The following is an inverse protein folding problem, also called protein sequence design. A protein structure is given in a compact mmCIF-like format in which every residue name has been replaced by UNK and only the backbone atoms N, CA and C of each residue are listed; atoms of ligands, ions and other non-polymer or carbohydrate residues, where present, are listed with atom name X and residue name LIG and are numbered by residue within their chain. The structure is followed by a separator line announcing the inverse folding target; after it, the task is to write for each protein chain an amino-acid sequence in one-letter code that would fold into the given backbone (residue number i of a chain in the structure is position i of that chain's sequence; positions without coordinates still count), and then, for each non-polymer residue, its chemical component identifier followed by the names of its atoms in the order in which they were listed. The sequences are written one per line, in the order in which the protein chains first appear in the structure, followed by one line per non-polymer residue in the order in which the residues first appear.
data_IF_257479131663
#
_entry.id   IF_257479131663
#
_cell.length_a   1.000
_cell.length_b   1.000
_cell.length_c   1.000
_cell.angle_alpha   90.00
_cell.angle_beta   90.00
_cell.angle_gamma   90.00
#
_symmetry.space_group_name_H-M   'P 1'
#
loop_
_entity.id
_entity.type
_entity.pdbx_description
1 polymer ?
#
# COMPACT_ATOMS: atom_id res chain seq x y z
N UNK A 1 13.12 -2.57 -38.78
CA UNK A 1 12.14 -3.55 -38.31
C UNK A 1 10.89 -2.89 -37.58
N UNK A 2 9.58 -2.89 -38.08
CA UNK A 2 8.23 -2.65 -37.48
C UNK A 2 8.74 -3.47 -36.00
N UNK A 3 8.06 -2.80 -35.09
CA UNK A 3 7.37 -3.34 -33.84
C UNK A 3 6.66 -4.22 -33.95
N UNK A 4 6.85 -5.05 -33.19
CA UNK A 4 5.38 -6.37 -32.62
C UNK A 4 4.13 -6.07 -32.98
N UNK A 5 3.26 -6.31 -33.07
CA UNK A 5 2.24 -5.76 -33.46
C UNK A 5 0.31 -6.78 -33.30
N UNK A 6 -0.09 -6.44 -33.44
CA UNK A 6 -1.11 -7.53 -33.12
C UNK A 6 -1.50 -8.15 -34.13
N UNK A 7 -1.00 -7.85 -35.29
CA UNK A 7 -1.46 -8.48 -36.67
C UNK A 7 -0.17 -9.70 -36.27
N UNK A 8 0.58 -9.47 -35.48
CA UNK A 8 1.31 -10.83 -35.05
C UNK A 8 1.15 -11.76 -34.75
N UNK A 9 0.11 -11.34 -33.43
CA UNK A 9 -0.33 -12.35 -32.44
C UNK A 9 -1.86 -13.13 -33.47
N UNK A 10 -2.55 -12.27 -34.06
CA UNK A 10 -3.37 -12.67 -34.97
C UNK A 10 -2.72 -13.55 -36.39
N UNK A 11 -1.84 -13.98 -36.85
CA UNK A 11 -0.65 -14.16 -37.69
C UNK A 11 -0.55 -15.76 -36.92
N UNK A 12 -0.63 -15.94 -35.69
CA UNK A 12 -0.20 -17.04 -34.68
C UNK A 12 -1.40 -18.38 -34.55
N UNK A 13 -2.16 -17.57 -34.39
CA UNK A 13 -3.62 -18.30 -34.58
C UNK A 13 -5.00 -17.39 -34.33
N UNK A 14 -5.49 -17.45 -35.83
CA UNK A 14 -6.73 -16.15 -35.49
C UNK A 14 -8.08 -16.20 -34.48
N UNK A 15 -8.26 -17.34 -33.90
CA UNK A 15 -9.08 -17.70 -32.23
C UNK A 15 -8.36 -17.24 -31.54
N UNK A 16 -6.78 -17.60 -31.04
CA UNK A 16 -5.86 -17.29 -30.31
C UNK A 16 -5.90 -15.67 -30.03
N UNK A 17 -5.43 -15.53 -30.94
CA UNK A 17 -5.08 -13.46 -31.37
C UNK A 17 -6.10 -12.99 -30.85
N UNK A 18 -7.56 -13.77 -31.36
CA UNK A 18 -8.59 -13.00 -31.06
C UNK A 18 -8.73 -12.74 -29.58
N UNK A 19 -8.90 -13.96 -28.65
CA UNK A 19 -8.86 -13.66 -27.39
C UNK A 19 -7.44 -13.18 -26.52
N UNK A 20 -6.60 -13.07 -27.15
CA UNK A 20 -5.10 -12.24 -26.44
C UNK A 20 -5.67 -10.87 -26.77
N UNK A 21 -6.08 -10.01 -27.82
CA UNK A 21 -7.03 -9.00 -27.74
C UNK A 21 -8.02 -8.96 -26.77
N UNK A 22 -8.65 -9.33 -26.75
CA UNK A 22 -9.73 -9.23 -25.61
C UNK A 22 -9.15 -9.19 -23.86
N UNK A 23 -8.56 -10.05 -23.75
CA UNK A 23 -7.42 -10.23 -22.75
C UNK A 23 -6.46 -8.48 -22.22
N UNK A 24 -5.73 -8.22 -23.45
CA UNK A 24 -5.75 -6.78 -23.59
C UNK A 24 -6.14 -6.11 -22.84
N UNK A 25 -7.29 -5.60 -23.93
CA UNK A 25 -8.34 -4.85 -23.63
C UNK A 25 -8.58 -4.29 -22.32
N UNK A 26 -8.57 -6.19 -21.54
CA UNK A 26 -9.10 -6.44 -20.48
C UNK A 26 -8.34 -5.43 -19.23
N UNK A 27 -6.91 -5.96 -19.20
CA UNK A 27 -6.09 -5.28 -18.27
C UNK A 27 -5.95 -3.62 -18.84
N UNK A 28 -6.12 -3.57 -19.85
CA UNK A 28 -5.45 -1.81 -20.38
C UNK A 28 -6.18 -0.91 -19.74
N UNK A 29 -8.21 -1.91 -19.70
CA UNK A 29 -8.97 -0.41 -19.41
C UNK A 29 -9.08 -0.64 -17.52
N UNK A 30 -8.22 -0.84 -16.89
CA UNK A 30 -8.03 -1.09 -15.39
C UNK A 30 -7.71 0.43 -14.95
N UNK A 31 -8.08 1.35 -14.18
CA UNK A 31 -8.31 2.77 -14.41
C UNK A 31 -7.52 2.70 -12.87
N UNK A 32 -7.29 1.86 -12.08
CA UNK A 32 -6.46 2.28 -10.73
C UNK A 32 -4.68 1.88 -11.02
N UNK A 33 -4.34 1.66 -12.48
CA UNK A 33 -2.91 1.21 -12.60
C UNK A 33 -3.09 2.49 -13.77
N UNK A 34 -1.72 2.90 -13.43
CA UNK A 34 -1.45 3.82 -14.35
C UNK A 34 -0.92 2.96 -15.30
N UNK A 35 -0.58 3.58 -16.74
CA UNK A 35 0.16 2.98 -18.05
C UNK A 35 1.33 2.36 -17.63
N UNK A 36 2.32 3.15 -17.18
CA UNK A 36 3.81 2.98 -16.97
C UNK A 36 3.67 1.78 -15.72
N UNK A 37 3.12 1.23 -14.54
CA UNK A 37 2.91 0.48 -13.91
C UNK A 37 2.18 -0.39 -14.76
N UNK A 38 1.14 -0.98 -15.29
CA UNK A 38 0.61 -1.74 -16.42
C UNK A 38 1.72 -2.26 -17.51
N UNK A 39 2.65 -1.66 -18.03
CA UNK A 39 3.98 -2.09 -18.58
C UNK A 39 5.16 -2.66 -17.73
N UNK A 40 5.32 -2.35 -16.30
CA UNK A 40 6.21 -2.98 -15.62
C UNK A 40 5.38 -3.84 -15.54
N UNK A 41 4.03 -4.44 -14.88
CA UNK A 41 3.93 -5.58 -14.49
C UNK A 41 3.93 -6.56 -15.61
N UNK A 42 3.48 -5.79 -17.08
CA UNK A 42 3.97 -6.90 -17.98
C UNK A 42 5.65 -7.59 -17.88
N UNK A 43 6.60 -6.62 -17.93
CA UNK A 43 7.54 -7.14 -17.62
C UNK A 43 8.07 -7.90 -16.38
N UNK A 44 7.33 -7.66 -15.46
CA UNK A 44 7.87 -8.61 -14.22
C UNK A 44 6.71 -10.15 -14.31
N UNK A 45 5.83 -10.17 -15.38
CA UNK A 45 4.86 -11.53 -15.90
C UNK A 45 6.46 -12.52 -17.04
N UNK A 46 6.87 -11.17 -17.35
CA UNK A 46 7.53 -12.00 -18.64
C UNK A 46 8.85 -12.46 -18.06
N UNK A 47 9.62 -11.72 -17.36
CA UNK A 47 10.31 -12.42 -16.64
C UNK A 47 10.44 -13.60 -15.53
N UNK A 48 9.25 -13.69 -14.63
CA UNK A 48 8.60 -15.03 -13.63
C UNK A 48 8.52 -15.87 -14.41
N UNK A 49 7.52 -15.50 -15.72
CA UNK A 49 7.56 -16.99 -16.81
C UNK A 49 8.37 -16.53 -18.06
N UNK A 50 9.65 -17.14 -18.23
CA UNK A 50 10.86 -16.58 -18.55
C UNK A 50 10.69 -16.68 -20.60
N UNK A 51 9.15 -15.90 -20.85
CA UNK A 51 8.54 -15.96 -21.94
C UNK A 51 8.99 -14.65 -22.71
N UNK A 52 10.83 -14.43 -22.96
CA UNK A 52 11.46 -13.39 -23.64
C UNK A 52 11.21 -13.37 -25.01
N UNK A 53 10.09 -14.50 -25.46
CA UNK A 53 9.91 -14.17 -26.87
C UNK A 53 8.98 -12.69 -27.57
N UNK A 54 7.91 -12.96 -28.39
CA UNK A 54 6.91 -12.53 -29.15
C UNK A 54 6.34 -11.29 -28.19
N UNK A 55 6.02 -12.27 -26.55
CA UNK A 55 4.85 -11.02 -25.58
C UNK A 55 5.91 -9.87 -24.94
N UNK A 56 7.15 -10.25 -24.74
CA UNK A 56 8.17 -9.52 -23.72
C UNK A 56 8.47 -8.21 -25.04
N UNK A 57 9.07 -8.53 -26.13
CA UNK A 57 9.39 -7.52 -27.72
C UNK A 57 7.53 -6.66 -27.92
N UNK A 58 6.41 -7.07 -27.73
CA UNK A 58 5.19 -6.19 -27.36
C UNK A 58 5.44 -5.15 -26.16
N UNK A 59 5.64 -5.60 -25.21
CA UNK A 59 5.63 -5.52 -23.84
C UNK A 59 6.98 -3.94 -24.06
N UNK A 60 7.62 -3.99 -24.24
CA UNK A 60 8.63 -3.22 -24.37
C UNK A 60 8.28 -2.49 -25.34
N UNK A 61 8.40 -3.08 -26.71
CA UNK A 61 7.51 -1.94 -27.95
C UNK A 61 6.57 -1.15 -27.26
N UNK A 62 5.49 -1.22 -26.80
CA UNK A 62 4.28 -0.20 -26.25
C UNK A 62 4.77 0.17 -25.09
N UNK A 63 5.68 0.36 -24.16
CA UNK A 63 6.06 1.25 -23.08
C UNK A 63 7.56 2.26 -23.76
N UNK A 64 7.63 1.90 -24.67
CA UNK A 64 8.64 2.78 -26.02
C UNK A 64 7.82 3.95 -26.23
N UNK A 65 6.38 3.28 -27.12
CA UNK A 65 5.48 4.57 -27.56
C UNK A 65 4.92 5.09 -26.20
N UNK A 66 5.02 4.55 -25.43
CA UNK A 66 3.72 5.58 -24.36
C UNK A 66 5.14 6.69 -23.27
N UNK A 67 6.74 6.72 -23.98
CA UNK A 67 7.51 7.37 -23.48
C UNK A 67 8.51 6.36 -22.35
N UNK A 68 8.03 5.59 -22.21
CA UNK A 68 9.54 4.84 -21.44
C UNK A 68 10.83 4.68 -22.17
N UNK A 69 11.58 4.71 -21.52
CA UNK A 69 13.08 4.99 -21.65
C UNK A 69 13.85 3.28 -21.71
N UNK A 70 14.70 3.14 -22.50
CA UNK A 70 15.61 1.84 -22.01
C UNK A 70 16.24 1.86 -20.82
N UNK A 71 16.74 3.36 -20.22
CA UNK A 71 17.16 3.02 -18.28
C UNK A 71 15.38 2.57 -17.50
N UNK A 72 14.32 2.62 -18.11
CA UNK A 72 13.23 2.31 -17.12
C UNK A 72 13.36 0.85 -17.18
N UNK A 73 13.16 0.49 -18.64
CA UNK A 73 13.66 -0.81 -18.16
C UNK A 73 14.27 -2.13 -17.38
N UNK A 74 15.51 -1.36 -17.97
CA UNK A 74 16.21 -1.78 -17.01
C UNK A 74 16.89 -2.11 -15.55
N UNK A 75 15.93 -0.49 -15.23
CA UNK A 75 15.92 -0.27 -13.52
C UNK A 75 14.40 -1.04 -12.97
N UNK A 76 13.75 -1.82 -13.61
CA UNK A 76 12.89 -2.81 -13.24
C UNK A 76 13.54 -3.78 -13.24
N UNK A 77 14.25 -4.15 -14.58
CA UNK A 77 15.62 -5.59 -14.51
C UNK A 77 16.28 -5.60 -12.73
N UNK A 78 16.78 -4.48 -12.57
CA UNK A 78 17.91 -4.74 -11.56
C UNK A 78 16.92 -4.65 -10.01
N UNK A 79 15.42 -4.06 -10.13
CA UNK A 79 14.58 -4.07 -8.67
C UNK A 79 14.10 -5.69 -8.57
N UNK A 80 13.87 -6.35 -9.99
CA UNK A 80 13.98 -7.79 -9.74
C UNK A 80 14.47 -9.00 -9.81
N UNK A 81 16.03 -7.99 -9.52
CA UNK A 81 17.30 -9.40 -9.71
C UNK A 81 16.85 -10.05 -8.35
N UNK A 82 17.10 -9.37 -7.10
CA UNK A 82 17.31 -9.94 -5.59
C UNK A 82 15.95 -10.96 -5.53
N UNK A 83 14.83 -10.91 -6.37
CA UNK A 83 13.48 -10.94 -6.07
C UNK A 83 12.87 -12.25 -6.81
N UNK A 84 13.20 -12.11 -8.42
CA UNK A 84 12.62 -12.43 -9.45
C UNK A 84 13.79 -13.80 -10.04
N UNK A 85 15.22 -13.70 -9.32
CA UNK A 85 16.38 -14.28 -9.63
C UNK A 85 17.07 -13.53 -10.40
N UNK A 86 18.32 -13.34 -10.18
CA UNK A 86 19.68 -12.96 -11.28
C UNK A 86 19.42 -13.63 -12.59
N UNK A 87 19.08 -14.89 -12.49
CA UNK A 87 19.52 -15.32 -13.92
C UNK A 87 18.64 -15.03 -14.88
N UNK A 88 17.22 -15.22 -14.11
CA UNK A 88 15.90 -14.84 -15.03
C UNK A 88 16.43 -13.62 -15.45
N UNK A 89 16.76 -12.70 -14.53
CA UNK A 89 16.73 -10.86 -15.01
C UNK A 89 17.68 -10.80 -16.01
N UNK A 90 19.19 -11.68 -15.95
CA UNK A 90 20.07 -11.71 -16.74
C UNK A 90 19.93 -12.42 -17.81
N UNK A 91 19.02 -13.09 -18.46
CA UNK A 91 18.31 -13.68 -20.04
C UNK A 91 17.22 -12.55 -20.50
N UNK A 92 16.53 -11.72 -19.75
CA UNK A 92 15.45 -10.04 -20.22
C UNK A 92 16.41 -9.27 -20.29
N UNK A 93 18.06 -9.53 -19.44
CA UNK A 93 18.24 -7.95 -19.70
C UNK A 93 19.57 -8.45 -21.70
N UNK A 94 19.69 -9.34 -21.58
CA UNK A 94 20.28 -10.03 -23.11
C UNK A 94 19.29 -9.33 -23.76
N UNK A 95 18.09 -9.84 -23.95
CA UNK A 95 16.88 -10.09 -25.06
C UNK A 95 16.50 -8.16 -24.85
N UNK A 96 16.31 -7.77 -23.88
CA UNK A 96 16.07 -6.01 -23.76
C UNK A 96 17.71 -5.27 -24.93
N UNK A 97 18.83 -5.85 -24.81
CA UNK A 97 19.77 -5.18 -25.82
C UNK A 97 19.25 -5.42 -26.64
N UNK A 98 18.86 -6.80 -27.05
CA UNK A 98 18.82 -7.00 -28.78
C UNK A 98 17.71 -6.32 -29.15
N UNK A 99 16.68 -6.16 -28.72
CA UNK A 99 15.53 -5.45 -28.77
C UNK A 99 15.98 -4.08 -29.12
N UNK A 100 16.68 -3.29 -28.54
CA UNK A 100 17.27 -2.21 -28.85
C UNK A 100 18.40 -2.02 -29.76
N UNK A 101 19.02 -2.83 -29.91
CA UNK A 101 19.89 -3.05 -31.56
C UNK A 101 19.09 -2.70 -32.57
N UNK A 102 17.92 -3.69 -32.37
CA UNK A 102 17.23 -3.77 -33.58
C UNK A 102 16.08 -2.99 -34.05
N UNK A 103 16.21 -1.92 -32.82
CA UNK A 103 15.81 -0.67 -33.16
C UNK A 103 16.45 0.49 -33.27
N UNK A 104 17.99 0.28 -33.41
CA UNK A 104 19.00 1.34 -33.64
C UNK A 104 18.74 2.08 -32.19
N UNK A 105 18.67 1.72 -31.29
CA UNK A 105 18.25 2.88 -29.90
C UNK A 105 19.87 2.81 -29.17
N UNK A 106 20.37 3.81 -29.45
CA UNK A 106 21.83 3.75 -28.73
C UNK A 106 21.25 4.62 -27.02
N UNK A 107 21.31 3.79 -26.02
CA UNK A 107 21.19 4.71 -25.34
C UNK A 107 22.55 4.62 -24.06
N UNK A 108 23.21 5.44 -22.88
CA UNK A 108 24.39 4.89 -22.49
C UNK A 108 23.39 4.48 -21.54
N UNK A 109 24.66 3.38 -20.55
CA UNK A 109 24.15 3.04 -19.57
C UNK A 109 24.85 3.88 -18.22
N UNK A 110 23.96 3.58 -17.32
CA UNK A 110 23.93 4.71 -16.14
C UNK A 110 25.20 4.10 -15.36
N UNK A 111 26.69 4.52 -15.20
CA UNK A 111 27.68 4.60 -14.23
C UNK A 111 26.87 3.88 -12.94
N UNK A 112 27.99 2.26 -12.86
CA UNK A 112 27.72 1.63 -11.50
C UNK A 112 27.84 2.71 -10.53
N UNK A 113 26.89 2.61 -9.52
CA UNK A 113 27.01 3.76 -8.14
C UNK A 113 27.71 3.03 -7.16
N UNK A 114 28.90 3.85 -6.63
CA UNK A 114 29.04 4.03 -5.50
C UNK A 114 28.55 2.89 -4.48
N UNK A 115 29.09 1.87 -3.57
CA UNK A 115 27.79 1.23 -2.37
C UNK A 115 27.99 1.85 -0.96
N UNK A 116 28.56 2.94 -0.83
CA UNK A 116 28.31 4.06 0.08
C UNK A 116 27.02 5.29 -0.61
N UNK A 117 26.36 5.40 -1.81
CA UNK A 117 25.84 6.31 -2.29
C UNK A 117 24.33 5.42 -1.89
N UNK A 118 24.00 4.57 -1.51
CA UNK A 118 23.00 4.11 -1.39
C UNK A 118 22.00 5.20 -0.30
N UNK A 119 21.16 5.79 -0.52
CA UNK A 119 20.50 5.92 0.92
C UNK A 119 19.39 5.08 1.23
N UNK A 120 19.79 5.26 2.72
CA UNK A 120 18.97 5.18 4.03
C UNK A 120 17.12 4.95 3.57
N UNK A 121 17.29 3.76 2.61
CA UNK A 121 15.35 3.74 2.37
C UNK A 121 14.78 3.00 2.96
N UNK A 122 13.73 2.53 3.59
CA UNK A 122 12.79 2.08 4.44
C UNK A 122 12.85 0.56 3.66
N UNK A 123 13.36 -0.64 3.47
CA UNK A 123 13.30 -1.39 3.22
C UNK A 123 12.12 -2.27 3.64
N UNK A 124 12.53 -3.97 4.05
CA UNK A 124 11.37 -4.25 5.17
C UNK A 124 11.02 -4.21 6.15
N UNK A 125 9.99 -3.46 7.09
CA UNK A 125 9.70 -3.48 8.53
C UNK A 125 10.43 -4.07 9.47
N UNK A 126 11.31 -3.18 10.57
CA UNK A 126 11.79 -4.30 11.83
C UNK A 126 11.21 -5.23 12.06
N UNK A 127 9.84 -5.52 12.15
CA UNK A 127 9.61 -6.41 12.49
C UNK A 127 9.37 -8.57 11.71
N UNK A 128 9.74 -7.80 10.37
CA UNK A 128 9.87 -8.80 9.01
C UNK A 128 11.38 -9.34 9.37
N UNK A 129 12.28 -8.20 9.34
CA UNK A 129 14.12 -8.77 9.61
C UNK A 129 14.31 -9.00 11.16
N UNK A 130 12.98 -8.90 12.28
CA UNK A 130 13.29 -9.44 13.26
C UNK A 130 13.40 -11.33 13.16
N UNK A 131 11.85 -11.48 12.57
CA UNK A 131 11.52 -12.70 11.94
C UNK A 131 12.58 -13.60 11.52
N UNK A 132 13.58 -12.45 10.21
CA UNK A 132 14.17 -13.35 9.63
C UNK A 132 15.37 -13.75 10.77
N UNK A 133 15.99 -12.63 11.54
CA UNK A 133 17.19 -13.23 12.30
C UNK A 133 16.96 -14.16 12.84
N UNK A 134 15.33 -14.11 13.72
CA UNK A 134 15.66 -15.58 14.34
C UNK A 134 15.70 -17.09 13.73
N UNK A 135 15.61 -16.77 12.74
CA UNK A 135 15.75 -18.17 11.07
C UNK A 135 17.23 -18.06 11.22
N UNK A 136 18.46 -16.99 10.86
CA UNK A 136 19.28 -16.43 10.50
C UNK A 136 19.93 -15.70 10.61
N UNK A 137 21.15 -15.30 11.26
CA UNK A 137 21.22 -13.75 11.02
C UNK A 137 22.10 -13.25 9.83
N UNK A 138 22.93 -13.93 9.09
CA UNK A 138 23.83 -13.08 8.15
C UNK A 138 22.19 -13.38 7.09
N UNK A 139 21.95 -14.12 6.50
CA UNK A 139 20.31 -14.09 5.87
C UNK A 139 19.96 -13.14 5.90
N UNK A 140 19.14 -12.47 7.29
CA UNK A 140 18.86 -11.48 7.61
C UNK A 140 19.55 -10.12 6.95
N UNK A 141 20.65 -9.93 7.03
CA UNK A 141 21.58 -9.20 7.00
C UNK A 141 21.66 -8.95 5.34
N UNK A 142 21.48 -10.11 4.98
CA UNK A 142 21.58 -10.48 3.19
C UNK A 142 20.40 -9.29 2.76
N UNK A 143 19.24 -10.19 3.03
CA UNK A 143 17.89 -9.75 2.76
C UNK A 143 17.58 -8.33 3.05
N UNK A 144 18.16 -7.72 4.14
CA UNK A 144 18.08 -6.37 4.39
C UNK A 144 18.71 -5.31 3.47
N UNK A 145 20.18 -5.86 3.51
CA UNK A 145 20.93 -5.35 2.12
C UNK A 145 20.71 -5.06 0.81
N UNK A 146 19.88 -6.23 0.38
CA UNK A 146 19.66 -6.16 -0.97
C UNK A 146 18.11 -5.58 -1.67
N UNK A 147 16.89 -5.65 -0.34
CA UNK A 147 16.07 -4.84 0.11
C UNK A 147 16.18 -3.00 -0.19
N UNK A 148 16.70 -2.68 0.80
CA UNK A 148 17.74 -1.33 0.61
C UNK A 148 18.54 -0.96 -0.46
N UNK A 149 19.22 -1.97 -1.09
CA UNK A 149 20.04 -1.64 -2.29
C UNK A 149 19.08 -1.56 -3.50
N UNK A 150 17.75 -2.16 -3.98
CA UNK A 150 16.59 -1.52 -5.09
C UNK A 150 16.05 -0.70 -4.48
N UNK A 151 15.62 -0.84 -2.98
CA UNK A 151 14.89 0.60 -2.90
C UNK A 151 15.55 1.63 -3.28
N UNK A 152 16.66 2.08 -2.85
CA UNK A 152 17.29 3.52 -2.05
C UNK A 152 17.91 3.59 -3.92
N UNK A 153 17.74 3.07 -4.83
CA UNK A 153 17.68 3.39 -6.17
C UNK A 153 16.72 4.64 -7.16
N UNK A 154 17.14 5.54 -7.91
CA UNK A 154 16.08 6.68 -8.28
C UNK A 154 14.98 6.02 -10.06
N UNK A 155 14.71 6.49 -9.91
CA UNK A 155 13.82 6.35 -11.46
C UNK A 155 12.28 5.24 -11.06
N UNK A 156 12.34 4.63 -10.33
CA UNK A 156 10.85 3.97 -9.73
C UNK A 156 10.29 4.64 -8.43
N UNK A 157 9.29 4.77 -8.63
CA UNK A 157 8.60 5.09 -7.64
C UNK A 157 8.72 4.07 -6.31
N UNK A 158 8.11 4.67 -4.59
CA UNK A 158 7.93 3.03 -3.79
C UNK A 158 6.74 2.90 -4.38
N UNK A 159 6.05 3.19 -4.83
CA UNK A 159 4.52 2.68 -5.16
C UNK A 159 4.79 1.91 -6.65
N UNK A 160 5.37 2.07 -7.33
CA UNK A 160 5.99 0.78 -8.48
C UNK A 160 6.66 -0.36 -8.02
N UNK A 161 7.53 0.07 -7.50
CA UNK A 161 8.27 -1.02 -5.92
C UNK A 161 7.72 -2.02 -5.56
N UNK A 162 7.09 -1.46 -5.12
CA UNK A 162 6.01 -2.69 -3.76
C UNK A 162 5.57 -3.18 -4.85
N UNK A 163 4.54 -2.77 -6.02
CA UNK A 163 3.77 -3.51 -7.32
C UNK A 163 4.37 -4.38 -7.67
N UNK A 164 5.72 -4.01 -8.23
CA UNK A 164 6.77 -4.85 -8.63
C UNK A 164 6.59 -6.07 -7.65
N UNK A 165 7.30 -6.38 -6.56
CA UNK A 165 7.35 -7.04 -6.23
C UNK A 165 5.97 -7.94 -5.47
N UNK A 166 4.76 -7.21 -5.36
CA UNK A 166 3.49 -8.07 -5.00
C UNK A 166 3.27 -8.89 -6.21
N UNK A 167 3.33 -8.53 -7.73
CA UNK A 167 3.57 -9.09 -8.94
C UNK A 167 4.25 -10.62 -8.73
N UNK A 168 5.78 -10.37 -8.44
CA UNK A 168 6.74 -11.36 -7.94
C UNK A 168 5.84 -12.82 -7.34
N UNK A 169 5.51 -12.15 -6.16
CA UNK A 169 5.38 -13.06 -5.36
C UNK A 169 4.02 -13.75 -6.11
N UNK A 170 2.39 -13.17 -6.23
CA UNK A 170 1.64 -13.60 -7.03
C UNK A 170 2.17 -14.82 -8.61
N UNK A 171 3.13 -14.51 -9.06
CA UNK A 171 3.62 -15.02 -10.08
C UNK A 171 4.07 -16.07 -10.22
N UNK A 172 5.19 -16.46 -8.88
CA UNK A 172 5.38 -17.51 -7.92
C UNK A 172 5.32 -18.04 -6.81
N UNK A 173 3.92 -17.37 -6.58
CA UNK A 173 2.72 -18.22 -6.00
C UNK A 173 3.64 -18.38 -4.25
N UNK A 174 4.56 -17.38 -4.17
CA UNK A 174 4.65 -17.03 -2.69
C UNK A 174 4.06 -16.18 -1.56
N UNK A 175 3.10 -16.27 -1.47
CA UNK A 175 1.41 -16.13 -0.67
C UNK A 175 1.76 -15.87 0.66
N UNK A 176 3.01 -16.43 1.14
CA UNK A 176 3.10 -16.31 2.95
C UNK A 176 3.62 -14.75 3.40
N UNK A 177 4.47 -15.25 4.48
CA UNK A 177 4.87 -14.05 5.39
C UNK A 177 5.52 -12.98 4.30
N UNK A 178 6.27 -13.38 3.44
CA UNK A 178 7.35 -11.91 2.35
C UNK A 178 5.61 -11.57 1.83
N UNK A 179 4.45 -12.27 1.51
CA UNK A 179 3.74 -11.63 0.28
C UNK A 179 2.68 -10.52 1.62
N UNK A 180 2.73 -10.87 2.65
CA UNK A 180 2.23 -10.26 3.60
C UNK A 180 3.18 -8.96 3.66
N UNK A 181 4.37 -9.05 4.21
CA UNK A 181 5.39 -7.87 4.13
C UNK A 181 5.13 -7.00 3.13
N UNK A 182 5.24 -7.06 2.07
CA UNK A 182 4.81 -6.64 0.44
C UNK A 182 3.45 -5.74 0.58
N UNK A 183 2.32 -6.39 0.85
CA UNK A 183 1.50 -6.06 0.94
C UNK A 183 1.19 -4.44 2.13
N UNK A 184 1.96 -4.97 3.23
CA UNK A 184 2.50 -3.92 4.29
C UNK A 184 3.15 -3.12 3.51
N UNK A 185 4.35 -2.79 3.33
CA UNK A 185 5.17 -1.98 2.32
C UNK A 185 4.17 -1.92 1.42
N UNK A 186 3.24 -1.98 0.37
CA UNK A 186 2.85 -1.31 -0.65
C UNK A 186 1.62 -0.10 0.16
N UNK A 187 0.90 -0.56 1.16
CA UNK A 187 0.22 0.52 1.87
C UNK A 187 0.66 1.39 2.23
N UNK A 188 1.62 1.50 3.25
CA UNK A 188 2.89 2.55 3.27
C UNK A 188 3.03 3.22 2.45
N UNK A 189 3.63 2.54 1.11
CA UNK A 189 3.30 3.40 -0.17
C UNK A 189 2.57 4.14 -0.96
N UNK A 190 1.98 4.05 0.13
CA UNK A 190 -0.16 5.05 -0.23
C UNK A 190 -0.53 4.07 -1.45
N UNK A 191 -0.69 2.87 -1.89
CA UNK A 191 -0.99 1.85 -2.20
C UNK A 191 -2.55 1.61 -1.77
N UNK A 192 -3.92 1.93 -2.45
CA UNK A 192 -5.13 1.62 -1.93
C UNK A 192 -4.96 0.20 -1.88
N UNK A 193 -6.66 -0.35 -1.30
CA UNK A 193 -7.02 -2.03 -1.27
C UNK A 193 -7.54 -1.57 -2.36
N UNK A 194 -7.76 -0.53 -3.13
CA UNK A 194 -8.56 -1.12 -4.40
C UNK A 194 -7.39 -1.11 -5.60
N UNK A 195 -6.57 -0.43 -5.86
CA UNK A 195 -5.22 -0.54 -6.70
C UNK A 195 -4.52 -2.15 -6.41
N UNK A 196 -4.57 -2.13 -4.83
CA UNK A 196 -3.84 -3.48 -4.61
C UNK A 196 -4.99 -4.97 -5.91
N UNK A 197 -5.82 -5.11 -5.62
CA UNK A 197 -7.22 -5.52 -5.89
C UNK A 197 -7.05 -5.37 -7.47
N UNK A 198 -6.86 -4.15 -8.43
CA UNK A 198 -6.50 -3.94 -9.14
C UNK A 198 -5.13 -4.99 -10.01
N UNK A 199 -3.94 -4.84 -9.30
CA UNK A 199 -2.82 -5.78 -9.38
C UNK A 199 -3.67 -6.76 -9.86
N UNK A 200 -4.19 -7.60 -9.00
CA UNK A 200 -4.32 -8.99 -8.86
C UNK A 200 -5.42 -9.46 -10.17
N UNK A 201 -6.01 -8.49 -10.67
CA UNK A 201 -7.35 -8.06 -12.20
C UNK A 201 -6.25 -8.63 -14.11
N UNK A 202 -4.93 -7.26 -13.09
CA UNK A 202 -4.43 -7.07 -14.08
C UNK A 202 -3.74 -8.25 -14.66
N UNK A 203 -3.01 -8.81 -13.11
CA UNK A 203 -2.68 -10.28 -13.41
C UNK A 203 -3.06 -11.53 -13.84
N UNK A 204 -3.77 -11.94 -13.90
CA UNK A 204 -4.92 -12.38 -14.17
C UNK A 204 -4.79 -13.19 -15.16
N UNK A 205 -4.56 -12.23 -16.23
CA UNK A 205 -4.23 -12.53 -17.94
C UNK A 205 -2.82 -13.79 -17.96
N UNK A 206 -1.73 -13.44 -17.03
CA UNK A 206 -0.40 -14.00 -16.82
C UNK A 206 -0.56 -15.64 -15.56
N UNK A 207 -2.48 -15.71 -15.48
CA UNK A 207 -2.83 -16.79 -14.81
C UNK A 207 -3.58 -16.36 -13.82
N UNK A 208 -5.54 -17.28 -14.66
CA UNK A 208 -6.17 -17.28 -13.79
C UNK A 208 -6.06 -17.79 -12.52
N UNK A 209 -5.92 -19.01 -12.25
CA UNK A 209 -5.52 -19.53 -10.91
C UNK A 209 -4.29 -19.02 -10.37
N UNK A 210 -3.69 -18.02 -10.28
CA UNK A 210 -2.25 -17.67 -9.51
C UNK A 210 -2.88 -16.51 -8.97
N UNK A 211 -3.64 -15.59 -9.80
CA UNK A 211 -4.14 -14.36 -9.31
C UNK A 211 -5.28 -14.24 -8.38
N UNK A 212 -5.99 -15.67 -8.81
CA UNK A 212 -7.02 -16.14 -7.64
C UNK A 212 -6.54 -16.34 -6.35
N UNK A 213 -5.41 -17.18 -6.47
CA UNK A 213 -4.65 -17.68 -4.72
C UNK A 213 -4.46 -16.20 -4.51
N UNK A 214 -3.58 -15.51 -5.58
CA UNK A 214 -3.24 -14.13 -4.82
C UNK A 214 -4.20 -13.15 -4.12
N UNK A 215 -5.73 -13.42 -4.76
CA UNK A 215 -6.53 -12.45 -4.33
C UNK A 215 -7.43 -13.36 -2.97
N UNK A 216 -6.77 -14.50 -2.94
CA UNK A 216 -7.16 -15.24 -1.41
C UNK A 216 -6.38 -14.85 -0.19
N UNK A 217 -4.96 -15.07 -1.04
CA UNK A 217 -4.09 -14.53 0.22
C UNK A 217 -4.00 -12.81 0.73
N UNK A 218 -4.58 -11.59 -0.15
CA UNK A 218 -5.12 -10.69 -0.20
C UNK A 218 -6.79 -10.35 0.78
N UNK A 219 -7.56 -11.30 0.34
CA UNK A 219 -8.68 -11.43 1.24
C UNK A 219 -8.18 -12.02 3.00
N UNK A 220 -7.36 -12.65 2.50
CA UNK A 220 -6.98 -13.04 4.00
C UNK A 220 -5.72 -12.51 4.80
N UNK A 221 -5.56 -11.43 4.02
CA UNK A 221 -4.81 -10.67 4.69
C UNK A 221 -5.19 -9.33 4.99
N UNK A 222 -6.48 -9.04 4.55
CA UNK A 222 -7.70 -8.15 5.16
C UNK A 222 -8.70 -8.65 6.21
N UNK A 223 -8.98 -10.05 5.52
CA UNK A 223 -9.50 -10.95 6.39
C UNK A 223 -8.39 -12.19 7.29
N UNK A 224 -7.35 -11.56 7.70
CA UNK A 224 -6.93 -12.44 9.07
C UNK A 224 -7.73 -11.69 10.13
N UNK A 225 -8.24 -10.45 10.27
CA UNK A 225 -10.03 -10.70 10.64
C UNK A 225 -10.48 -11.56 10.25
N UNK A 226 -11.34 -12.51 11.00
CA UNK A 226 -11.78 -13.69 10.54
C UNK A 226 -12.92 -13.24 9.45
N UNK A 227 -14.27 -13.73 9.48
CA UNK A 227 -15.23 -14.02 8.62
C UNK A 227 -16.15 -12.95 10.26
N UNK A 228 -15.44 -11.83 10.84
CA UNK A 228 -15.98 -11.09 11.43
C UNK A 228 -17.38 -10.12 11.06
N UNK A 229 -18.27 -10.81 12.05
CA UNK A 229 -19.72 -10.41 11.97
C UNK A 229 -19.55 -8.75 12.13
N UNK A 230 -19.71 -7.93 11.53
CA UNK A 230 -19.48 -6.58 11.88
C UNK A 230 -20.81 -6.08 12.39
N UNK A 231 -20.41 -4.99 13.14
CA UNK A 231 -21.84 -4.80 13.63
C UNK A 231 -21.62 -3.14 13.72
N UNK A 232 -22.65 -2.69 13.73
CA UNK A 232 -22.75 -1.02 13.43
C UNK A 232 -23.39 -0.89 11.67
N UNK A 233 -22.99 0.44 11.27
CA UNK A 233 -22.53 1.91 12.33
C UNK A 233 -23.37 1.86 12.92
N UNK A 234 -23.36 2.22 14.18
CA UNK A 234 -24.36 2.52 15.21
C UNK A 234 -23.70 4.23 15.36
N UNK A 235 -24.65 4.61 15.75
CA UNK A 235 -24.23 6.45 16.37
C UNK A 235 -24.69 6.77 17.52
N UNK A 236 -23.48 7.51 18.10
CA UNK A 236 -23.77 8.00 19.29
C UNK A 236 -23.22 9.60 19.00
N UNK A 237 -23.58 10.54 20.62
CA UNK A 237 -23.36 11.95 20.56
C UNK A 237 -22.53 12.12 21.62
N UNK A 238 -21.60 12.98 21.35
CA UNK A 238 -20.58 13.52 22.69
C UNK A 238 -21.07 14.49 23.31
N UNK A 239 -20.90 14.83 24.37
CA UNK A 239 -20.60 16.28 25.27
C UNK A 239 -19.22 15.89 26.09
N UNK A 240 -18.52 17.48 25.58
CA UNK A 240 -17.18 17.57 25.78
C UNK A 240 -17.69 18.55 27.00
N UNK A 241 -17.29 17.61 28.35
CA UNK A 241 -17.13 18.04 29.78
C UNK A 241 -16.08 18.75 30.15
N UNK A 242 -14.76 18.10 29.72
CA UNK A 242 -13.72 19.04 30.07
C UNK A 242 -12.67 19.52 28.97
N UNK A 243 -12.06 20.27 28.55
CA UNK A 243 -11.23 20.89 27.47
C UNK A 243 -9.91 21.83 27.91
N UNK A 244 -8.87 21.37 27.60
CA UNK A 244 -7.49 21.83 28.03
C UNK A 244 -6.63 21.87 27.23
N UNK A 245 -6.00 23.21 27.05
CA UNK A 245 -5.43 23.67 25.94
C UNK A 245 -3.71 23.67 26.12
N UNK A 246 -2.80 23.20 25.89
CA UNK A 246 -1.44 23.44 26.40
C UNK A 246 -0.22 23.93 24.80
N UNK A 247 -0.02 24.57 24.94
CA UNK A 247 0.87 25.27 24.11
C UNK A 247 2.22 24.32 23.77
N UNK A 248 2.61 23.45 22.49
CA UNK A 248 3.75 22.99 22.61
C UNK A 248 5.21 23.48 21.74
N UNK A 249 4.59 24.19 20.98
CA UNK A 249 5.76 25.23 19.89
C UNK A 249 4.85 26.64 19.89
N UNK A 250 5.07 27.64 19.80
CA UNK A 250 5.05 28.71 19.59
C UNK A 250 4.49 29.09 17.88
N UNK A 251 4.25 30.15 17.20
CA UNK A 251 4.02 29.98 16.05
C UNK A 251 5.45 30.45 15.15
N UNK A 252 5.81 29.58 14.42
CA UNK A 252 7.11 30.35 13.69
C UNK A 252 6.99 30.92 12.17
N UNK A 253 7.87 30.94 11.40
CA UNK A 253 7.62 31.53 9.85
C UNK A 253 7.00 31.06 9.13
N UNK A 254 6.88 29.87 9.19
CA UNK A 254 5.41 28.71 8.43
C UNK A 254 3.97 29.62 8.85
N UNK A 255 4.24 30.24 9.69
CA UNK A 255 2.91 30.49 10.60
C UNK A 255 2.36 29.40 11.16
N UNK A 256 2.30 27.82 11.64
CA UNK A 256 2.08 27.19 12.40
C UNK A 256 2.26 27.10 13.84
N UNK A 257 1.38 26.54 14.66
CA UNK A 257 1.76 26.60 15.69
C UNK A 257 1.47 25.01 16.41
N UNK A 258 2.63 24.78 17.27
CA UNK A 258 2.19 23.18 18.01
C UNK A 258 1.45 23.43 19.40
N UNK A 259 0.07 22.65 19.54
CA UNK A 259 -0.25 22.63 20.96
C UNK A 259 -1.30 20.80 21.28
N UNK A 260 -1.54 20.85 21.97
CA UNK A 260 -1.79 19.59 22.75
C UNK A 260 -3.17 20.20 23.67
N UNK A 261 -4.19 18.98 23.24
CA UNK A 261 -5.79 19.50 23.79
C UNK A 261 -5.78 18.00 24.44
N UNK A 262 -6.56 17.80 25.83
CA UNK A 262 -6.99 17.22 26.53
C UNK A 262 -8.06 17.12 26.75
N UNK A 263 -9.06 16.27 26.25
CA UNK A 263 -10.50 16.27 26.42
C UNK A 263 -10.75 15.13 27.76
N UNK A 264 -11.68 15.60 28.13
CA UNK A 264 -13.28 14.62 28.73
C UNK A 264 -14.80 14.82 28.37
N UNK A 265 -14.94 13.34 27.69
CA UNK A 265 -16.01 13.50 26.98
C UNK A 265 -17.05 12.48 27.47
N UNK A 266 -18.41 12.89 27.48
CA UNK A 266 -19.37 11.92 27.98
C UNK A 266 -20.21 10.97 26.43
N UNK A 267 -20.02 9.96 26.61
CA UNK A 267 -20.43 9.36 25.44
C UNK A 267 -21.70 8.87 25.70
N UNK A 268 -23.07 9.24 24.60
CA UNK A 268 -24.23 8.55 24.33
C UNK A 268 -24.78 8.01 23.17
N UNK A 269 -25.46 6.88 23.04
CA UNK A 269 -26.19 6.70 22.00
C UNK A 269 -25.26 5.11 22.06
N UNK A 270 -24.75 4.70 20.29
CA UNK A 270 -24.12 3.75 20.69
C UNK A 270 -22.59 3.33 21.29
N UNK A 271 -22.45 4.08 21.87
CA UNK A 271 -21.09 4.45 23.19
C UNK A 271 -21.84 4.82 24.25
N UNK A 272 -21.94 4.03 24.97
CA UNK A 272 -21.92 4.82 26.48
C UNK A 272 -20.59 5.02 27.31
N UNK A 273 -21.01 6.37 28.09
CA UNK A 273 -19.52 5.86 28.76
C UNK A 273 -18.71 7.58 28.92
N UNK A 274 -17.34 7.41 29.38
CA UNK A 274 -16.49 8.66 29.30
C UNK A 274 -15.63 8.08 28.49
N UNK A 275 -14.99 9.39 28.17
CA UNK A 275 -13.68 9.57 27.05
C UNK A 275 -12.57 10.52 27.68
N UNK A 276 -11.30 9.78 27.46
CA UNK A 276 -10.19 10.55 28.11
C UNK A 276 -9.28 11.00 26.78
N UNK A 277 -9.46 11.92 26.00
CA UNK A 277 -8.75 12.02 24.77
C UNK A 277 -7.59 12.72 25.33
N UNK A 278 -6.70 12.60 24.23
CA UNK A 278 -5.41 13.79 24.10
C UNK A 278 -4.88 13.97 22.15
N UNK A 279 -4.58 15.08 22.27
CA UNK A 279 -4.57 15.28 20.62
C UNK A 279 -3.21 16.14 20.76
N UNK A 280 -2.47 15.90 19.51
CA UNK A 280 -1.47 17.22 18.74
C UNK A 280 -2.15 17.55 17.89
N UNK A 281 -1.97 18.74 17.40
CA UNK A 281 -2.42 19.89 16.84
C UNK A 281 -1.39 20.69 15.85
N UNK A 282 -1.60 20.99 14.89
CA UNK A 282 -0.88 21.59 13.97
C UNK A 282 -2.11 22.75 13.74
N UNK A 283 -1.52 24.10 13.94
CA UNK A 283 -2.34 24.93 13.90
C UNK A 283 -2.10 26.14 13.26
N UNK A 284 -3.46 26.20 11.83
CA UNK A 284 -2.84 27.08 10.66
C UNK A 284 -3.76 29.14 11.27
N UNK A 285 -3.00 29.59 10.73
CA UNK A 285 -3.29 31.48 10.88
C UNK A 285 -4.51 31.72 11.21
N UNK A 286 -5.34 30.90 9.75
CA UNK A 286 -6.81 31.04 9.54
C UNK A 286 -7.62 30.32 10.69
N UNK A 287 -7.10 29.56 11.65
CA UNK A 287 -7.59 28.57 13.02
C UNK A 287 -8.22 26.94 12.42
N UNK A 288 -7.71 26.78 10.79
CA UNK A 288 -7.63 25.78 10.61
C UNK A 288 -6.44 25.01 11.26
N UNK A 289 -6.96 23.91 11.27
CA UNK A 289 -5.95 22.53 12.15
C UNK A 289 -5.78 21.48 11.32
N UNK A 290 -4.61 20.55 11.54
CA UNK A 290 -4.75 18.84 11.51
C UNK A 290 -4.83 18.46 12.84
N UNK A 291 -5.14 17.36 13.63
CA UNK A 291 -4.93 16.86 14.69
C UNK A 291 -4.48 14.86 14.63
N UNK A 292 -3.59 14.88 15.59
CA UNK A 292 -3.91 13.37 15.83
C UNK A 292 -3.88 13.18 17.31
N UNK A 293 -4.15 12.03 17.63
CA UNK A 293 -3.92 11.06 19.51
C UNK A 293 -4.39 10.23 19.63
N UNK A 294 -5.18 9.70 21.11
CA UNK A 294 -5.74 8.77 21.49
C UNK A 294 -6.37 9.30 22.27
N UNK A 295 -7.64 8.51 22.54
CA UNK A 295 -8.57 8.30 23.31
C UNK A 295 -9.07 7.02 24.06
N UNK A 296 -9.06 6.90 25.31
CA UNK A 296 -9.55 6.24 25.99
C UNK A 296 -10.78 5.68 26.33
N UNK A 297 -11.83 5.29 25.46
CA UNK A 297 -13.58 5.08 26.33
C UNK A 297 -13.52 3.92 27.48
N UNK A 298 -14.18 4.23 28.32
CA UNK A 298 -14.90 3.48 29.68
C UNK A 298 -16.64 3.28 29.39
N UNK A 299 -16.93 2.25 29.38
CA UNK A 299 -18.62 2.08 29.46
C UNK A 299 -18.86 1.02 28.70
N UNK A 300 -19.69 0.89 27.88
CA UNK A 300 -20.30 0.15 26.76
C UNK A 300 -20.57 0.55 25.37
N UNK A 301 -20.51 -0.55 24.13
CA UNK A 301 -20.33 -0.55 23.15
C UNK A 301 -21.30 -1.28 22.62
N UNK A 302 -22.91 -0.76 22.01
CA UNK A 302 -23.57 -1.63 21.89
C UNK A 302 -24.25 -2.64 22.77
N UNK A 303 -24.09 -1.95 24.28
CA UNK A 303 -24.61 -2.99 25.51
C UNK A 303 -22.93 -3.65 25.90
N UNK A 304 -22.12 -3.92 25.06
CA UNK A 304 -20.85 -4.62 25.53
C UNK A 304 -20.24 -4.14 26.88
N UNK A 305 -19.94 -4.72 27.71
CA UNK A 305 -19.12 -3.98 29.15
C UNK A 305 -17.48 -3.92 28.55
N UNK A 306 -17.03 -2.32 28.91
CA UNK A 306 -15.82 -3.48 29.00
C UNK A 306 -14.51 -1.63 28.95
N UNK A 307 -13.80 -1.39 28.52
CA UNK A 307 -12.58 0.14 28.32
C UNK A 307 -12.14 -0.93 26.99
N UNK A 308 -11.81 0.45 26.16
CA UNK A 308 -10.62 0.65 24.97
C UNK A 308 -10.11 2.02 24.79
N UNK A 309 -9.11 1.98 23.42
CA UNK A 309 -8.56 2.83 23.27
C UNK A 309 -8.13 3.02 21.37
N UNK A 310 -8.76 4.13 21.37
CA UNK A 310 -8.72 4.47 19.83
C UNK A 310 -7.47 5.28 19.60
N UNK A 311 -7.25 5.40 18.43
CA UNK A 311 -6.51 6.30 17.97
C UNK A 311 -7.13 7.34 16.83
N UNK A 312 -6.68 8.83 16.77
CA UNK A 312 -7.75 9.43 16.03
C UNK A 312 -7.01 10.23 15.40
N UNK A 313 -7.51 10.61 13.94
CA UNK A 313 -6.80 11.75 12.92
C UNK A 313 -7.98 12.33 12.37
N UNK A 314 -7.80 14.05 12.11
CA UNK A 314 -8.66 14.79 11.67
C UNK A 314 -8.17 16.13 11.49
N UNK A 315 -9.27 16.99 10.61
CA UNK A 315 -8.98 18.44 9.94
C UNK A 315 -9.98 19.55 11.37
N UNK A 316 -9.55 20.17 11.04
CA UNK A 316 -10.65 21.62 11.72
C UNK A 316 -10.36 22.62 10.79
N UNK A 317 -11.14 22.73 9.96
CA UNK A 317 -11.83 24.23 8.90
C UNK A 317 -11.75 25.30 9.70
N UNK A 318 -11.51 26.77 8.60
CA UNK A 318 -11.21 27.79 9.34
C UNK A 318 -13.15 28.22 9.83
N UNK A 319 -13.78 27.28 9.69
CA UNK A 319 -15.38 27.90 10.39
C UNK A 319 -15.10 26.94 11.91
N UNK A 320 -14.50 26.10 12.07
CA UNK A 320 -13.97 25.49 13.26
C UNK A 320 -15.08 24.36 13.38
N UNK A 321 -15.42 23.49 12.01
CA UNK A 321 -15.97 22.25 12.10
C UNK A 321 -14.93 21.50 12.11
N UNK A 322 -14.85 20.55 12.95
CA UNK A 322 -14.00 19.29 13.24
C UNK A 322 -14.44 17.76 12.28
N UNK A 323 -13.46 17.81 11.70
CA UNK A 323 -13.71 16.44 10.93
C UNK A 323 -12.84 15.43 10.99
N UNK A 324 -13.08 14.12 11.38
CA UNK A 324 -12.35 12.88 11.60
C UNK A 324 -12.95 11.73 11.95
N UNK A 325 -11.57 10.50 11.39
CA UNK A 325 -11.69 9.61 11.89
C UNK A 325 -10.61 8.72 13.18
N UNK A 326 -11.21 7.96 13.40
CA UNK A 326 -10.89 6.80 14.39
C UNK A 326 -10.70 5.64 14.26
N UNK A 327 -9.91 5.17 15.41
CA UNK A 327 -9.68 3.38 15.00
C UNK A 327 -9.22 3.04 16.31
N UNK A 328 -10.04 1.53 16.62
CA UNK A 328 -9.76 0.90 17.91
C UNK A 328 -8.36 0.37 18.01
N UNK A 329 -7.52 0.49 19.13
CA UNK A 329 -6.53 0.04 18.99
C UNK A 329 -6.30 -1.55 19.58
N UNK A 330 -5.89 -2.14 18.22
CA UNK A 330 -5.71 -3.95 18.69
C UNK A 330 -5.24 -4.15 19.90
N UNK A 331 -6.12 -4.61 20.89
CA UNK A 331 -5.69 -5.89 21.70
C UNK A 331 -5.94 -4.70 22.97
N UNK A 332 -6.29 -3.40 22.87
CA UNK A 332 -6.62 -2.71 23.85
C UNK A 332 -8.38 -2.86 24.58
N UNK A 333 -9.17 -4.18 24.10
CA UNK A 333 -10.36 -3.56 24.51
C UNK A 333 -10.48 -4.91 26.42
N UNK A 334 -11.16 -4.83 26.98
CA UNK A 334 -11.53 -5.10 28.39
C UNK A 334 -12.58 -5.73 28.52
N UNK A 335 -12.66 -6.54 29.77
CA UNK A 335 -14.34 -7.33 29.26
C UNK A 335 -14.69 -7.80 28.16
N UNK A 336 -16.05 -7.36 27.87
CA UNK A 336 -16.84 -8.04 27.26
C UNK A 336 -16.39 -7.31 26.05
N UNK A 337 -15.71 -6.46 26.09
CA UNK A 337 -14.59 -5.69 24.78
C UNK A 337 -13.50 -6.14 24.34
N UNK A 338 -12.78 -7.31 24.94
CA UNK A 338 -11.69 -8.31 24.65
C UNK A 338 -11.56 -8.82 22.99
N UNK A 339 -10.77 -8.72 22.26
CA UNK A 339 -10.47 -8.64 20.84
C UNK A 339 -11.17 -7.53 19.95
N UNK A 340 -12.04 -6.86 20.27
CA UNK A 340 -12.29 -5.77 20.02
C UNK A 340 -11.09 -4.97 18.92
N UNK A 341 -12.33 -4.68 17.47
CA UNK A 341 -11.89 -3.99 16.77
C UNK A 341 -12.58 -2.93 16.36
N UNK A 342 -12.60 -2.07 15.39
CA UNK A 342 -13.33 -0.91 14.89
C UNK A 342 -13.07 0.38 14.82
N UNK A 343 -13.48 1.04 14.06
CA UNK A 343 -13.26 2.45 13.29
C UNK A 343 -14.76 2.74 13.22
N UNK A 344 -14.53 4.17 12.76
CA UNK A 344 -15.41 5.42 12.78
C UNK A 344 -15.02 6.78 12.53
N UNK A 345 -16.28 7.68 12.49
CA UNK A 345 -16.12 8.80 11.91
C UNK A 345 -16.70 9.70 12.56
N UNK A 346 -16.07 11.12 12.79
CA UNK A 346 -16.59 12.02 13.85
C UNK A 346 -16.66 13.43 13.21
N UNK A 347 -17.68 14.05 13.71
CA UNK A 347 -17.91 15.48 12.90
C UNK A 347 -18.05 16.21 14.57
N UNK A 348 -17.30 17.33 15.01
CA UNK A 348 -17.42 18.14 15.69
C UNK A 348 -17.75 19.49 16.01
N UNK A 349 -18.48 20.08 16.87
CA UNK A 349 -18.48 21.53 16.99
C UNK A 349 -18.50 22.11 17.70
N UNK A 350 -17.63 22.79 18.77
CA UNK A 350 -18.09 23.85 19.98
C UNK A 350 -17.80 22.21 21.22
N UNK A 351 -18.60 22.18 21.70
CA UNK A 351 -18.98 21.03 23.10
C UNK A 351 -19.44 19.95 22.55
N UNK A 352 -20.10 19.96 21.06
CA UNK A 352 -20.93 18.34 20.83
C UNK A 352 -19.77 18.37 19.51
N UNK A 353 -20.06 16.89 19.61
CA UNK A 353 -19.54 15.82 18.55
C UNK A 353 -20.45 14.45 18.07
N UNK A 354 -20.50 14.52 17.18
CA UNK A 354 -21.24 12.88 16.72
C UNK A 354 -20.11 11.81 16.06
N UNK A 355 -20.44 10.58 16.44
CA UNK A 355 -19.93 9.62 15.82
C UNK A 355 -20.60 8.59 15.13
N UNK A 356 -20.08 7.91 13.91
CA UNK A 356 -20.56 6.54 14.16
C UNK A 356 -19.33 5.33 14.14
N UNK A 357 -19.89 4.28 14.56
CA UNK A 357 -18.54 3.29 15.22
C UNK A 357 -19.64 1.87 14.20
N UNK A 358 -18.34 1.57 13.47
CA UNK A 358 -18.46 0.07 12.58
C UNK A 358 -17.28 -0.94 13.73
N UNK A 359 -17.85 -1.85 13.88
CA UNK A 359 -16.87 -2.95 15.10
C UNK A 359 -16.83 -4.49 14.80
N UNK A 360 -15.83 -4.82 15.11
CA UNK A 360 -15.88 -6.65 15.37
C UNK A 360 -14.80 -6.94 16.44
N UNK A 361 -14.54 -8.54 16.34
CA UNK A 361 -14.04 -8.93 17.58
C UNK A 361 -12.89 -9.83 16.16
N UNK A 362 -12.10 -9.61 16.88
CA UNK A 362 -10.91 -10.85 16.31
C UNK A 362 -10.81 -11.99 16.90
N UNK A 363 -11.27 -13.27 16.16
CA UNK A 363 -10.86 -14.26 16.24
C UNK A 363 -9.78 -15.32 17.34
#
# INVERSE_FOLDING_TARGET
MKLASEERVMALDPVFGQMGIEAGRSIWSIEELTMREKTFLCLVADVCHPHLGLPFELHVGMGMKQGLTLEDFREVLRHLGPYAGYTACAMAFERLIEIARQMGIKEPLESPRPEADVALAPGYPTGVLDDLRQLDETFAAYVASHAHRVFGRGRLSRRERTLIWLAVDVLYQTLDASFLAHVDLALQSGVSRQDLRAVFRFLAEFGLPKAWRGLHALNNYFGRLPETRQYGPIASEIEVMDYQVKSIAERDESGLSLIETRLLEKFTGGLVGMGWADHVRVVSIDGSATFTGVERIKGTLDGLTGSFTLTATGSTDSAGMVHGNWEVVPGSGTGELTSLRGHGEFTAQEHHASNTTTYWFAS
#
